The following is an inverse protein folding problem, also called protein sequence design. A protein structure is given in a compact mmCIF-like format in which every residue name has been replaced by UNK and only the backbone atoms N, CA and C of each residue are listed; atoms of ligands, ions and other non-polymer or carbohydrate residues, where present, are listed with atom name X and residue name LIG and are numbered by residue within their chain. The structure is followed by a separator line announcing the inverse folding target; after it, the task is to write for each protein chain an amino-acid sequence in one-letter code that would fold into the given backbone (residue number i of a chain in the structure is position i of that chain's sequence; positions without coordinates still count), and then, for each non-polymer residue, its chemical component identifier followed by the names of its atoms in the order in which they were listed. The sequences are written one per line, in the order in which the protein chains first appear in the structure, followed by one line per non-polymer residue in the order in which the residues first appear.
data_IF_502562652545
#
_entry.id   IF_502562652545
#
_cell.length_a   1.000
_cell.length_b   1.000
_cell.length_c   1.000
_cell.angle_alpha   90.00
_cell.angle_beta   90.00
_cell.angle_gamma   90.00
#
_symmetry.space_group_name_H-M   'P 1'
#
loop_
_entity.id
_entity.type
_entity.pdbx_description
1 polymer ?
#
# COMPACT_ATOMS: atom_id res chain seq x y z
N UNK A 1 -21.83 -36.75 -36.20
CA UNK A 1 -21.05 -35.81 -35.26
C UNK A 1 -20.37 -35.36 -35.28
N UNK A 2 -19.32 -35.16 -36.67
CA UNK A 2 -17.90 -34.31 -36.73
C UNK A 2 -18.23 -32.99 -36.67
N UNK A 3 -19.47 -32.29 -37.36
CA UNK A 3 -20.03 -30.69 -37.03
C UNK A 3 -19.90 -30.02 -35.74
N UNK A 4 -20.78 -31.26 -34.99
CA UNK A 4 -20.89 -30.75 -33.72
C UNK A 4 -20.07 -31.09 -32.67
N UNK A 5 -18.80 -31.50 -32.96
CA UNK A 5 -17.49 -31.47 -32.06
C UNK A 5 -16.67 -30.16 -33.08
N UNK A 6 -16.41 -29.84 -34.05
CA UNK A 6 -15.90 -28.58 -35.13
C UNK A 6 -17.08 -27.01 -34.20
N UNK A 7 -18.13 -27.23 -34.09
CA UNK A 7 -18.74 -26.27 -33.51
C UNK A 7 -18.31 -26.25 -31.95
N UNK A 8 -18.22 -27.39 -31.26
CA UNK A 8 -17.89 -27.10 -29.85
C UNK A 8 -15.96 -26.68 -29.60
N UNK A 9 -15.47 -26.86 -30.51
CA UNK A 9 -13.75 -26.55 -30.76
C UNK A 9 -14.07 -24.76 -30.91
N UNK A 10 -14.80 -24.77 -31.74
CA UNK A 10 -15.06 -23.33 -32.05
C UNK A 10 -15.10 -22.46 -30.76
N UNK A 11 -16.77 -22.66 -30.14
CA UNK A 11 -17.30 -22.03 -29.48
C UNK A 11 -15.85 -22.19 -28.18
N UNK A 12 -15.18 -23.22 -27.90
CA UNK A 12 -14.13 -23.03 -26.69
C UNK A 12 -12.93 -22.43 -27.27
N UNK A 13 -12.78 -22.25 -28.33
CA UNK A 13 -11.59 -21.60 -28.92
C UNK A 13 -12.03 -20.17 -28.67
N UNK A 14 -13.22 -19.55 -29.33
CA UNK A 14 -14.22 -18.21 -28.91
C UNK A 14 -13.95 -17.77 -27.43
N UNK A 15 -14.28 -18.66 -26.27
CA UNK A 15 -14.67 -18.45 -25.27
C UNK A 15 -12.94 -18.09 -24.03
N UNK A 16 -12.01 -18.91 -25.04
CA UNK A 16 -10.63 -18.65 -25.03
C UNK A 16 -9.62 -17.04 -25.13
N UNK A 17 -10.90 -16.34 -25.70
CA UNK A 17 -10.38 -15.30 -26.64
C UNK A 17 -10.89 -14.05 -25.86
N UNK A 18 -11.75 -14.30 -24.87
CA UNK A 18 -12.45 -13.34 -23.45
C UNK A 18 -12.24 -12.90 -22.85
N UNK A 19 -10.70 -13.15 -22.26
CA UNK A 19 -10.12 -13.45 -21.22
C UNK A 19 -8.51 -12.45 -21.02
N UNK A 20 -8.37 -11.57 -21.62
CA UNK A 20 -7.23 -10.75 -21.54
C UNK A 20 -7.61 -9.66 -20.61
N UNK A 21 -7.74 -9.57 -18.98
CA UNK A 21 -7.39 -8.79 -18.18
C UNK A 21 -6.06 -7.71 -18.56
N UNK A 22 -6.43 -6.76 -19.37
CA UNK A 22 -5.52 -5.38 -19.49
C UNK A 22 -5.01 -5.54 -18.24
N UNK A 23 -3.24 -6.06 -18.78
CA UNK A 23 -2.58 -5.25 -17.60
C UNK A 23 -2.49 -3.97 -16.90
N UNK A 24 -2.96 -3.40 -16.02
CA UNK A 24 -2.97 -2.10 -15.58
C UNK A 24 -1.33 -1.63 -16.08
N UNK A 25 -1.47 -0.49 -16.85
CA UNK A 25 -0.55 0.09 -16.94
C UNK A 25 0.47 1.28 -16.32
N UNK A 26 1.26 1.07 -16.05
CA UNK A 26 2.50 2.18 -14.87
C UNK A 26 1.77 3.36 -14.84
N UNK A 27 1.38 4.24 -14.36
CA UNK A 27 0.59 5.39 -14.43
C UNK A 27 1.65 6.46 -13.69
N UNK A 28 2.34 7.68 -14.26
CA UNK A 28 2.72 8.41 -13.30
C UNK A 28 1.72 9.93 -13.52
N UNK A 29 1.74 10.37 -12.61
CA UNK A 29 1.25 11.73 -12.30
C UNK A 29 1.92 12.48 -11.23
N UNK A 30 2.16 13.91 -11.60
CA UNK A 30 2.94 14.86 -11.33
C UNK A 30 2.36 16.41 -11.08
N UNK A 31 2.56 16.97 -9.97
CA UNK A 31 1.49 18.02 -9.25
C UNK A 31 -0.02 17.54 -10.06
N UNK A 32 -0.81 16.56 -9.62
CA UNK A 32 -2.50 16.51 -10.19
C UNK A 32 -2.58 16.37 -11.51
N UNK A 33 -1.50 16.30 -12.45
CA UNK A 33 -1.01 16.17 -13.82
C UNK A 33 -1.07 14.96 -14.57
N UNK A 34 -1.69 13.69 -15.43
CA UNK A 34 -1.52 12.60 -15.80
C UNK A 34 -0.32 12.83 -16.81
N UNK A 35 1.12 12.13 -16.90
CA UNK A 35 2.22 12.00 -17.89
C UNK A 35 2.03 11.43 -18.67
N UNK A 36 2.23 11.75 -19.85
CA UNK A 36 2.08 10.93 -21.18
C UNK A 36 3.52 10.49 -21.56
N UNK A 37 4.27 9.58 -21.85
CA UNK A 37 5.45 8.96 -22.18
C UNK A 37 5.37 8.58 -23.87
N UNK A 38 6.09 8.90 -24.23
CA UNK A 38 6.86 8.66 -25.76
C UNK A 38 7.64 6.91 -25.40
N UNK A 39 7.88 6.29 -24.54
CA UNK A 39 8.24 5.62 -23.94
C UNK A 39 7.58 5.16 -22.56
N UNK A 40 6.77 4.43 -22.51
CA UNK A 40 5.96 3.82 -21.05
C UNK A 40 7.20 3.64 -20.00
N UNK A 41 6.84 3.89 -18.64
CA UNK A 41 6.88 4.00 -17.78
C UNK A 41 6.98 2.34 -17.07
N UNK A 42 8.30 1.60 -16.60
CA UNK A 42 8.73 0.12 -16.32
C UNK A 42 9.12 0.15 -15.09
N UNK A 43 8.56 -1.67 -14.51
CA UNK A 43 8.53 -1.70 -13.65
C UNK A 43 9.50 -2.76 -13.80
N UNK A 44 10.40 -3.04 -12.61
CA UNK A 44 11.56 -3.78 -13.02
C UNK A 44 12.08 -4.26 -11.69
N UNK A 45 11.78 -5.39 -11.01
CA UNK A 45 12.03 -5.84 -9.83
C UNK A 45 12.01 -4.87 -8.64
N UNK A 46 10.48 -4.13 -8.74
CA UNK A 46 10.36 -3.52 -7.75
C UNK A 46 10.37 -2.36 -7.72
N UNK A 47 11.21 -1.71 -9.16
CA UNK A 47 11.70 -0.28 -8.97
C UNK A 47 11.24 0.46 -10.05
N UNK A 48 10.04 1.24 -9.95
CA UNK A 48 10.20 2.26 -11.30
C UNK A 48 10.83 3.39 -12.01
N UNK A 49 10.66 2.82 -13.12
CA UNK A 49 11.56 3.68 -13.78
C UNK A 49 10.98 4.54 -15.26
N UNK A 50 11.34 6.20 -14.96
CA UNK A 50 10.64 6.72 -15.80
C UNK A 50 11.58 7.63 -16.83
N UNK A 51 11.39 7.78 -17.73
CA UNK A 51 11.86 8.92 -19.16
C UNK A 51 11.90 10.33 -18.45
N UNK A 52 13.37 10.85 -18.37
CA UNK A 52 13.79 12.10 -17.57
C UNK A 52 13.15 13.29 -17.41
N UNK A 53 13.11 13.33 -18.97
CA UNK A 53 12.11 15.19 -19.85
C UNK A 53 11.17 15.36 -19.15
N UNK A 54 10.06 14.57 -19.30
CA UNK A 54 8.67 14.57 -19.41
C UNK A 54 8.32 14.95 -17.76
N UNK A 55 8.93 14.04 -16.59
CA UNK A 55 8.91 14.20 -15.36
C UNK A 55 9.29 15.78 -14.75
N UNK A 56 10.46 15.91 -15.30
CA UNK A 56 11.45 16.94 -15.44
C UNK A 56 10.96 17.69 -15.77
N UNK A 57 10.20 17.75 -16.50
CA UNK A 57 10.09 19.33 -17.10
C UNK A 57 8.59 19.89 -17.03
N UNK A 58 7.72 18.76 -16.26
CA UNK A 58 6.18 19.37 -15.64
C UNK A 58 6.86 19.50 -14.44
N UNK A 59 7.92 19.34 -13.69
CA UNK A 59 8.42 20.18 -12.14
C UNK A 59 9.15 21.35 -12.26
N UNK A 60 8.88 21.64 -13.57
CA UNK A 60 9.80 23.19 -14.03
C UNK A 60 11.17 23.40 -14.00
N UNK A 61 11.85 21.79 -13.93
CA UNK A 61 13.14 21.70 -14.35
C UNK A 61 13.03 21.73 -16.21
N UNK A 62 14.64 22.17 -16.34
CA UNK A 62 15.52 22.20 -17.66
C UNK A 62 16.58 20.83 -18.10
N UNK A 63 16.51 20.04 -18.92
CA UNK A 63 16.92 18.76 -19.29
C UNK A 63 18.33 18.89 -20.14
N UNK A 64 19.41 19.33 -19.78
CA UNK A 64 20.28 18.54 -20.93
C UNK A 64 20.64 17.49 -21.19
N UNK A 65 20.66 16.81 -22.40
CA UNK A 65 22.09 15.88 -22.11
C UNK A 65 23.35 15.98 -22.97
N UNK A 66 24.43 15.41 -22.78
CA UNK A 66 25.26 15.67 -23.01
C UNK A 66 26.17 13.82 -23.53
N UNK A 67 26.29 13.89 -24.99
CA UNK A 67 26.16 12.38 -25.42
C UNK A 67 27.57 12.07 -25.71
N UNK A 68 28.27 12.92 -25.48
CA UNK A 68 30.27 12.39 -25.28
C UNK A 68 30.44 12.22 -23.91
N UNK A 69 29.84 12.83 -22.86
CA UNK A 69 29.62 12.11 -21.58
C UNK A 69 28.74 11.29 -20.95
N UNK A 70 27.56 10.91 -21.54
CA UNK A 70 26.63 10.14 -21.75
C UNK A 70 25.70 10.68 -20.23
N UNK A 71 25.45 11.88 -20.45
CA UNK A 71 25.01 12.24 -18.47
C UNK A 71 24.02 13.19 -18.89
N UNK A 72 22.97 13.29 -18.46
CA UNK A 72 21.53 13.53 -18.18
C UNK A 72 21.82 14.74 -17.01
N UNK A 73 21.90 16.03 -17.36
CA UNK A 73 21.84 17.06 -16.39
C UNK A 73 20.36 17.81 -16.32
N UNK A 74 19.57 18.06 -15.04
CA UNK A 74 18.56 18.45 -14.65
C UNK A 74 18.43 19.75 -14.02
N UNK A 75 18.04 20.24 -13.98
CA UNK A 75 18.60 22.35 -13.39
C UNK A 75 17.11 22.45 -13.21
N UNK A 76 17.12 23.14 -11.88
CA UNK A 76 15.58 23.33 -11.19
C UNK A 76 15.91 24.71 -9.98
N UNK A 77 15.94 26.21 -10.58
CA UNK A 77 16.40 26.76 -9.37
C UNK A 77 18.02 26.72 -8.97
N UNK A 78 18.21 26.87 -7.49
CA UNK A 78 19.41 26.52 -7.13
C UNK A 78 19.71 24.77 -7.09
N UNK A 79 19.32 23.66 -7.64
CA UNK A 79 19.64 22.58 -8.20
C UNK A 79 19.93 22.24 -9.28
N UNK A 80 21.24 21.42 -9.39
CA UNK A 80 22.11 20.94 -10.25
C UNK A 80 21.83 19.53 -10.22
N UNK A 81 21.27 18.59 -10.59
CA UNK A 81 21.12 17.25 -10.71
C UNK A 81 21.92 16.87 -12.05
N UNK A 82 23.20 16.07 -11.92
CA UNK A 82 23.99 15.01 -12.73
C UNK A 82 23.89 13.40 -12.49
N UNK A 83 23.05 12.72 -14.20
CA UNK A 83 23.44 11.52 -13.59
C UNK A 83 24.12 10.85 -15.08
N UNK A 84 24.83 10.13 -15.06
CA UNK A 84 25.88 9.35 -15.60
C UNK A 84 25.24 8.31 -15.96
N UNK A 85 24.63 8.18 -17.26
CA UNK A 85 24.22 6.43 -17.78
C UNK A 85 24.77 5.55 -17.12
N UNK A 86 24.56 4.58 -16.71
CA UNK A 86 24.68 3.28 -16.37
C UNK A 86 26.05 3.42 -15.19
N UNK A 87 25.89 4.12 -14.59
CA UNK A 87 26.40 5.09 -13.44
C UNK A 87 25.37 4.58 -11.91
N UNK A 88 26.25 4.12 -11.13
CA UNK A 88 25.37 4.40 -9.69
C UNK A 88 25.60 5.57 -8.71
N UNK A 89 26.38 6.44 -8.83
CA UNK A 89 26.64 7.89 -8.51
C UNK A 89 25.77 9.00 -9.12
N UNK A 90 25.09 9.61 -8.61
CA UNK A 90 24.54 11.09 -9.17
C UNK A 90 25.15 12.37 -8.43
N UNK A 91 25.07 13.31 -8.90
CA UNK A 91 25.66 14.31 -8.09
C UNK A 91 24.49 15.36 -7.72
N UNK A 92 24.39 15.84 -6.99
CA UNK A 92 23.25 16.68 -6.79
C UNK A 92 24.37 17.92 -6.04
N UNK A 93 24.29 19.62 -6.83
CA UNK A 93 25.26 20.44 -6.95
C UNK A 93 26.29 19.94 -6.11
N UNK A 94 27.06 19.16 -7.47
CA UNK A 94 28.60 18.67 -7.46
C UNK A 94 28.94 17.59 -6.22
N UNK A 95 27.87 17.36 -5.22
CA UNK A 95 27.75 16.72 -4.17
C UNK A 95 27.50 15.29 -4.40
N UNK A 96 28.35 13.64 -4.70
CA UNK A 96 28.00 12.74 -5.05
C UNK A 96 26.81 12.28 -3.96
N UNK A 97 26.03 11.59 -4.72
CA UNK A 97 24.54 10.75 -4.19
C UNK A 97 24.79 9.27 -4.80
N UNK A 98 24.68 8.42 -3.75
CA UNK A 98 24.33 6.98 -4.68
C UNK A 98 23.36 6.52 -5.37
N UNK A 99 23.39 6.08 -6.10
CA UNK A 99 22.11 5.46 -6.59
C UNK A 99 21.88 3.78 -6.35
N UNK A 100 20.37 2.98 -5.97
CA UNK A 100 20.91 1.93 -5.71
C UNK A 100 20.61 1.11 -7.28
N UNK A 101 20.38 2.07 -7.84
CA UNK A 101 20.17 0.73 -9.35
C UNK A 101 20.72 1.89 -10.42
N UNK A 102 21.16 1.81 -11.34
CA UNK A 102 21.64 2.21 -12.33
C UNK A 102 20.66 3.10 -13.24
N UNK A 103 20.64 4.20 -13.66
CA UNK A 103 20.26 4.63 -15.01
C UNK A 103 20.69 4.46 -16.18
N UNK A 104 19.38 3.80 -17.12
CA UNK A 104 19.49 3.58 -18.44
C UNK A 104 18.67 4.16 -19.64
N UNK A 105 19.15 3.89 -20.92
CA UNK A 105 18.37 4.38 -21.74
C UNK A 105 17.70 3.09 -22.38
N UNK A 106 16.55 3.65 -22.83
CA UNK A 106 16.06 2.71 -23.40
C UNK A 106 15.11 3.06 -24.84
N UNK A 107 15.21 3.27 -26.06
CA UNK A 107 14.64 3.83 -27.01
C UNK A 107 14.84 5.31 -27.27
N UNK A 108 16.41 5.48 -26.85
CA UNK A 108 16.95 7.01 -27.36
C UNK A 108 16.39 7.64 -25.76
N UNK A 109 15.49 7.39 -24.96
CA UNK A 109 14.94 7.82 -23.88
C UNK A 109 15.80 7.38 -22.64
N UNK A 110 16.49 8.23 -21.13
CA UNK A 110 17.17 8.02 -20.38
C UNK A 110 16.09 8.09 -19.43
N UNK A 111 16.22 6.70 -19.04
CA UNK A 111 15.01 6.29 -17.58
C UNK A 111 15.97 6.42 -16.58
N UNK A 112 15.16 6.88 -15.51
CA UNK A 112 15.92 6.72 -14.28
C UNK A 112 15.12 5.68 -13.07
N UNK A 113 15.53 5.44 -12.22
CA UNK A 113 14.66 5.73 -10.60
C UNK A 113 13.40 6.60 -10.40
N UNK A 114 12.25 6.58 -10.58
CA UNK A 114 11.46 7.48 -10.40
C UNK A 114 11.81 8.17 -9.01
N UNK A 115 11.85 7.82 -7.94
CA UNK A 115 11.79 8.15 -6.49
C UNK A 115 12.72 8.73 -5.99
N UNK A 116 14.31 8.24 -6.60
CA UNK A 116 15.49 9.62 -7.08
C UNK A 116 15.39 10.66 -7.49
N UNK A 117 14.74 10.52 -9.22
CA UNK A 117 14.32 11.91 -9.74
C UNK A 117 13.54 12.72 -8.92
N UNK A 118 12.42 12.44 -7.94
CA UNK A 118 11.56 12.95 -6.93
C UNK A 118 12.86 13.50 -5.80
N UNK A 119 13.30 12.36 -5.25
CA UNK A 119 13.96 13.21 -4.06
C UNK A 119 15.14 14.35 -4.04
N UNK A 120 15.66 13.59 -5.44
CA UNK A 120 16.92 15.02 -5.79
C UNK A 120 16.02 16.42 -6.03
N UNK A 121 15.09 15.97 -6.55
CA UNK A 121 14.38 17.59 -6.96
C UNK A 121 14.09 18.05 -5.73
N UNK A 122 13.87 17.52 -4.85
CA UNK A 122 12.77 18.19 -3.66
C UNK A 122 11.54 17.56 -3.63
N UNK A 123 10.65 16.74 -4.39
CA UNK A 123 9.43 16.11 -4.61
C UNK A 123 9.25 15.24 -3.63
N UNK A 124 7.82 15.22 -2.77
CA UNK A 124 7.81 13.63 -2.12
C UNK A 124 6.84 12.78 -3.80
N UNK A 125 7.09 11.37 -3.28
CA UNK A 125 6.87 10.27 -4.72
C UNK A 125 5.92 9.45 -3.53
N UNK A 126 4.50 9.23 -4.01
CA UNK A 126 3.53 8.01 -3.46
C UNK A 126 3.65 6.99 -4.46
N UNK A 127 4.05 5.49 -4.30
CA UNK A 127 3.14 4.33 -4.86
C UNK A 127 2.17 4.29 -4.18
N UNK A 128 0.84 4.29 -5.32
CA UNK A 128 -0.37 3.28 -5.36
C UNK A 128 -0.66 2.29 -6.64
N UNK A 129 -0.28 1.04 -5.43
CA UNK A 129 -0.36 -0.31 -6.14
C UNK A 129 -1.76 -0.48 -6.66
N UNK A 130 -2.81 0.29 -6.56
CA UNK A 130 -4.36 -0.26 -6.75
C UNK A 130 -4.53 0.00 -8.28
N UNK A 131 -3.97 1.24 -8.24
CA UNK A 131 -4.43 1.98 -9.67
C UNK A 131 -2.67 1.93 -10.23
N UNK A 132 -1.63 1.09 -9.95
CA UNK A 132 -0.46 0.97 -10.43
C UNK A 132 0.24 2.61 -11.01
N UNK A 133 -0.18 3.46 -9.90
CA UNK A 133 0.05 5.03 -10.12
C UNK A 133 1.33 5.45 -9.46
N UNK A 134 2.25 5.67 -9.80
CA UNK A 134 3.32 6.90 -9.10
C UNK A 134 2.96 8.39 -9.47
N UNK A 135 2.86 8.94 -8.22
CA UNK A 135 2.46 10.73 -8.19
C UNK A 135 3.82 11.15 -7.21
N UNK A 136 4.45 12.11 -7.82
CA UNK A 136 5.20 12.77 -7.57
C UNK A 136 4.66 15.10 -7.28
N UNK A 137 5.59 15.30 -6.68
CA UNK A 137 4.81 16.55 -5.68
C UNK A 137 4.58 16.90 -4.79
N UNK A 138 3.74 17.98 -4.24
CA UNK A 138 3.19 18.05 -2.80
C UNK A 138 1.47 17.79 -3.23
N UNK A 139 1.65 16.28 -3.64
CA UNK A 139 0.56 15.91 -3.35
C UNK A 139 0.24 16.02 -1.69
N UNK A 140 -0.94 16.81 -1.52
CA UNK A 140 -1.95 16.74 -0.08
C UNK A 140 -1.61 14.87 -0.27
N UNK A 141 -1.33 14.19 -0.21
CA UNK A 141 -1.76 12.53 -0.51
C UNK A 141 -3.04 12.65 0.32
N UNK A 142 -3.95 11.93 -0.26
CA UNK A 142 -5.69 12.13 -0.06
C UNK A 142 -5.52 11.44 1.20
N UNK A 143 -4.44 10.51 1.64
CA UNK A 143 -3.88 9.89 3.30
C UNK A 143 -3.54 10.99 4.05
N UNK A 144 -4.06 11.12 5.21
CA UNK A 144 -3.79 11.69 6.57
C UNK A 144 -3.14 10.72 7.19
N UNK A 145 -1.74 10.58 7.62
CA UNK A 145 -1.60 10.03 8.81
C UNK A 145 -2.21 9.68 10.01
N UNK A 146 -3.04 9.57 10.35
CA UNK A 146 -4.00 9.63 11.92
C UNK A 146 -2.72 9.07 12.87
N UNK A 147 -2.09 10.65 13.13
CA UNK A 147 -0.73 10.77 14.55
C UNK A 147 -2.05 10.91 15.42
N UNK A 148 -2.05 9.97 16.74
CA UNK A 148 -3.15 9.97 17.26
C UNK A 148 -4.17 8.60 17.64
N UNK A 149 -4.06 7.31 16.67
CA UNK A 149 -3.87 5.92 16.83
C UNK A 149 -2.80 5.54 18.20
N UNK A 150 -3.85 4.98 19.02
CA UNK A 150 -2.68 4.45 20.35
C UNK A 150 -2.78 3.12 20.04
N UNK A 151 -1.49 2.17 19.88
CA UNK A 151 -1.25 0.91 19.76
C UNK A 151 -1.57 0.26 21.53
N UNK A 152 -2.76 -0.88 21.51
CA UNK A 152 -3.61 -1.17 22.63
C UNK A 152 -3.12 -2.37 22.79
N UNK A 153 -2.73 -2.70 23.46
CA UNK A 153 -2.21 -4.41 24.31
C UNK A 153 -3.50 -4.40 24.78
N UNK A 154 -4.48 -5.45 24.01
CA UNK A 154 -6.12 -5.62 24.66
C UNK A 154 -5.69 -6.44 25.68
N UNK A 155 -6.15 -6.07 26.80
CA UNK A 155 -6.30 -6.55 27.66
C UNK A 155 -7.93 -7.33 28.03
N UNK A 156 -8.06 -8.08 28.78
CA UNK A 156 -9.35 -8.71 29.20
C UNK A 156 -10.12 -8.21 29.94
N UNK A 157 -11.55 -7.78 29.29
CA UNK A 157 -12.19 -6.58 30.06
C UNK A 157 -13.10 -7.72 31.46
N UNK A 158 -13.31 -7.04 31.97
CA UNK A 158 -13.73 -7.93 33.34
C UNK A 158 -14.58 -7.92 33.12
N UNK A 159 -15.66 -9.41 33.07
CA UNK A 159 -17.19 -9.62 33.25
C UNK A 159 -17.57 -10.70 32.26
N UNK A 160 -18.21 -11.04 32.02
CA UNK A 160 -19.03 -12.26 31.31
C UNK A 160 -19.11 -11.42 29.92
N UNK A 161 -18.64 -11.93 28.53
CA UNK A 161 -18.64 -11.08 27.43
C UNK A 161 -18.90 -12.19 26.22
N UNK A 162 -19.70 -12.12 25.55
CA UNK A 162 -19.89 -12.39 24.45
C UNK A 162 -19.14 -11.99 23.09
N UNK A 163 -17.95 -11.69 22.45
CA UNK A 163 -17.44 -11.17 21.71
C UNK A 163 -18.31 -11.71 20.59
N UNK A 164 -18.96 -10.44 19.86
CA UNK A 164 -19.80 -10.91 18.53
C UNK A 164 -19.72 -10.82 16.77
N UNK A 165 -18.52 -11.41 16.67
CA UNK A 165 -18.07 -11.44 15.01
C UNK A 165 -17.65 -12.52 14.43
N UNK A 166 -18.20 -12.95 13.12
CA UNK A 166 -17.91 -13.91 12.81
C UNK A 166 -16.62 -14.14 12.10
N UNK A 167 -15.42 -13.89 12.67
CA UNK A 167 -14.10 -13.80 12.20
C UNK A 167 -14.11 -15.21 11.45
N UNK A 168 -14.18 -16.03 10.34
CA UNK A 168 -13.10 -16.75 9.87
C UNK A 168 -11.76 -16.86 10.37
N UNK A 169 -11.29 -17.86 10.69
CA UNK A 169 -10.19 -18.04 10.70
C UNK A 169 -9.10 -17.03 10.28
N UNK A 170 -8.11 -16.14 11.26
CA UNK A 170 -7.35 -14.99 10.26
C UNK A 170 -8.42 -13.87 9.42
N UNK A 171 -8.91 -13.29 10.51
CA UNK A 171 -9.78 -12.09 9.98
C UNK A 171 -9.47 -10.37 10.60
N UNK A 172 -10.32 -9.69 9.93
CA UNK A 172 -10.33 -8.50 10.73
C UNK A 172 -11.20 -7.75 10.99
N UNK A 173 -11.46 -6.68 11.86
CA UNK A 173 -12.72 -6.20 12.57
C UNK A 173 -12.58 -4.54 12.69
N UNK A 174 -13.76 -3.63 12.65
CA UNK A 174 -13.72 -2.26 12.84
C UNK A 174 -14.60 -3.02 14.19
N UNK A 175 -14.86 -2.19 15.43
CA UNK A 175 -15.47 -2.25 16.43
C UNK A 175 -15.84 -0.88 16.68
N UNK A 176 -17.14 -0.97 16.86
CA UNK A 176 -17.69 0.30 17.42
C UNK A 176 -19.09 0.39 18.82
N UNK A 177 -18.57 -0.17 19.22
CA UNK A 177 -19.62 -1.30 20.76
C UNK A 177 -18.61 -2.37 21.52
N UNK A 178 -18.71 -2.41 22.99
CA UNK A 178 -18.76 -3.68 23.38
C UNK A 178 -19.80 -4.75 23.05
N UNK A 179 -21.11 -4.59 22.44
CA UNK A 179 -22.58 -5.63 22.15
C UNK A 179 -22.43 -5.89 20.80
N UNK A 180 -21.58 -5.97 20.28
CA UNK A 180 -21.34 -6.65 18.74
C UNK A 180 -22.20 -8.08 18.81
N UNK A 181 -22.86 -8.36 17.53
CA UNK A 181 -23.89 -9.59 17.87
C UNK A 181 -23.29 -11.13 16.77
N UNK A 182 -22.64 -12.23 17.15
CA UNK A 182 -22.33 -13.43 16.15
C UNK A 182 -23.34 -14.34 15.71
N UNK A 183 -22.37 -15.29 14.51
CA UNK A 183 -23.51 -16.15 14.00
C UNK A 183 -23.11 -17.32 14.26
N UNK A 184 -21.99 -17.87 15.37
CA UNK A 184 -21.42 -19.10 15.17
C UNK A 184 -20.95 -18.80 16.40
N UNK A 185 -20.72 -19.95 17.60
CA UNK A 185 -20.20 -19.98 18.78
C UNK A 185 -18.67 -20.47 18.72
N UNK A 186 -17.66 -19.60 19.03
CA UNK A 186 -16.02 -19.79 18.86
C UNK A 186 -16.44 -20.96 19.79
N UNK A 187 -15.84 -22.06 19.30
CA UNK A 187 -15.32 -22.93 20.43
C UNK A 187 -13.80 -22.86 20.90
N UNK A 188 -13.12 -21.48 21.09
CA UNK A 188 -12.32 -21.40 21.52
C UNK A 188 -12.29 -20.21 21.87
N UNK A 189 -11.50 -19.31 23.10
CA UNK A 189 -11.61 -18.24 23.65
C UNK A 189 -10.71 -17.05 22.62
N UNK A 190 -11.30 -16.11 21.86
CA UNK A 190 -11.39 -15.42 21.15
C UNK A 190 -11.43 -14.32 22.42
N UNK A 191 -10.02 -13.66 22.54
CA UNK A 191 -10.06 -12.43 23.35
C UNK A 191 -11.29 -11.03 23.23
N UNK A 192 -11.37 -10.90 24.38
CA UNK A 192 -12.29 -9.64 24.44
C UNK A 192 -11.68 -8.48 23.43
N UNK A 193 -12.56 -7.59 23.17
CA UNK A 193 -12.04 -6.35 22.00
C UNK A 193 -11.69 -5.64 23.22
N UNK A 194 -10.62 -4.63 23.22
CA UNK A 194 -9.82 -3.98 24.20
C UNK A 194 -10.92 -2.73 24.62
N UNK A 195 -10.61 -3.17 26.39
CA UNK A 195 -11.16 -2.27 27.26
C UNK A 195 -10.70 -0.77 26.51
N UNK A 196 -12.07 0.16 26.25
CA UNK A 196 -12.19 1.65 25.85
C UNK A 196 -13.23 2.04 25.92
N UNK A 197 -13.32 3.52 25.90
CA UNK A 197 -14.60 4.20 25.89
C UNK A 197 -14.59 4.28 23.99
N UNK A 198 -16.22 3.29 24.43
CA UNK A 198 -16.19 3.75 22.57
C UNK A 198 -17.37 4.68 21.59
N UNK A 199 -17.59 5.41 22.89
CA UNK A 199 -18.03 6.58 22.39
C UNK A 199 -17.08 7.84 21.90
N UNK A 200 -15.77 7.75 22.47
CA UNK A 200 -14.50 8.45 21.97
C UNK A 200 -14.05 7.96 20.59
N UNK A 201 -13.67 6.52 20.94
CA UNK A 201 -12.94 5.74 19.81
C UNK A 201 -13.87 4.56 19.39
N UNK A 202 -13.05 4.27 18.28
CA UNK A 202 -13.54 3.09 17.03
C UNK A 202 -12.30 1.98 17.32
N UNK A 203 -12.39 0.85 17.42
CA UNK A 203 -10.84 -0.46 17.63
C UNK A 203 -10.81 -0.86 16.25
N UNK A 204 -9.98 -0.58 15.77
CA UNK A 204 -9.37 -1.77 14.42
C UNK A 204 -8.78 -3.06 15.03
N UNK A 205 -9.01 -4.14 14.90
CA UNK A 205 -8.68 -5.08 15.32
C UNK A 205 -8.69 -6.43 14.04
N UNK A 206 -7.22 -7.11 14.43
CA UNK A 206 -6.80 -7.77 13.37
C UNK A 206 -6.56 -9.06 14.27
N UNK A 207 -6.89 -10.63 14.00
CA UNK A 207 -6.43 -11.68 14.47
C UNK A 207 -5.83 -13.00 13.65
N UNK A 208 -4.44 -13.49 13.97
CA UNK A 208 -4.24 -14.23 12.61
C UNK A 208 -4.84 -15.96 13.03
N UNK A 209 -5.55 -16.09 14.01
CA UNK A 209 -5.96 -17.35 13.85
C UNK A 209 -4.74 -18.00 14.95
N UNK A 210 -5.29 -19.35 14.80
CA UNK A 210 -4.15 -20.49 15.96
C UNK A 210 -2.81 -20.14 15.02
N UNK A 211 -1.82 -20.01 15.91
CA UNK A 211 -0.50 -20.34 15.45
C UNK A 211 -0.01 -21.44 16.03
N UNK A 212 0.55 -22.32 15.02
CA UNK A 212 1.33 -23.47 16.09
C UNK A 212 1.86 -23.71 17.27
N UNK A 213 3.10 -22.39 17.04
CA UNK A 213 4.01 -22.39 18.02
C UNK A 213 4.20 -21.15 18.42
N UNK A 214 4.57 -20.52 19.20
CA UNK A 214 5.34 -18.85 19.14
C UNK A 214 5.90 -18.53 18.37
N UNK A 215 6.73 -17.16 18.50
CA UNK A 215 7.35 -16.63 17.56
C UNK A 215 6.34 -16.25 16.15
N UNK A 216 4.94 -16.00 16.24
CA UNK A 216 3.89 -15.16 15.07
C UNK A 216 3.38 -14.06 15.46
N UNK A 217 3.81 -12.85 14.90
CA UNK A 217 2.95 -11.88 15.59
C UNK A 217 2.37 -11.35 14.43
N UNK A 218 1.38 -10.16 14.68
CA UNK A 218 0.72 -9.73 13.63
C UNK A 218 0.75 -8.02 14.44
N UNK A 219 0.98 -6.65 13.67
CA UNK A 219 0.87 -5.63 14.24
C UNK A 219 0.49 -4.42 13.07
N UNK A 220 0.01 -3.47 13.26
CA UNK A 220 -0.34 -2.17 12.15
C UNK A 220 0.94 -1.62 12.20
N UNK A 221 1.00 -1.38 10.74
CA UNK A 221 2.58 -0.61 11.07
C UNK A 221 2.07 1.01 10.20
N UNK A 222 1.40 1.33 9.96
CA UNK A 222 0.78 2.60 9.39
C UNK A 222 -0.66 2.65 9.71
N UNK A 223 -1.54 3.77 9.86
CA UNK A 223 -3.25 4.15 9.67
C UNK A 223 -3.12 5.25 8.80
N UNK A 224 -3.70 5.32 7.40
CA UNK A 224 -4.02 6.47 6.59
C UNK A 224 -5.06 6.51 6.37
N UNK A 225 -5.57 7.61 6.42
CA UNK A 225 -7.22 8.08 6.14
C UNK A 225 -7.14 9.05 4.60
N UNK A 226 -7.58 8.33 3.76
CA UNK A 226 -8.57 9.25 2.27
C UNK A 226 -9.92 9.30 2.73
N UNK A 227 -10.21 10.60 2.77
CA UNK A 227 -11.66 10.94 2.60
C UNK A 227 -12.42 10.02 3.53
N UNK A 228 -13.46 9.10 3.09
CA UNK A 228 -14.41 8.05 3.14
C UNK A 228 -13.43 6.50 3.63
N UNK A 229 -11.88 6.75 3.49
CA UNK A 229 -11.62 5.25 3.29
C UNK A 229 -10.38 5.45 4.22
N UNK A 230 -10.52 4.42 5.19
CA UNK A 230 -9.00 4.19 6.05
C UNK A 230 -8.29 3.00 5.38
N UNK A 231 -6.62 3.56 5.27
CA UNK A 231 -6.00 2.35 4.84
C UNK A 231 -5.27 1.66 6.03
N UNK A 232 -5.16 0.77 5.95
CA UNK A 232 -4.58 -0.40 7.54
C UNK A 232 -3.25 -0.93 6.87
N UNK A 233 -2.18 -0.60 7.52
CA UNK A 233 -1.18 -1.34 6.82
C UNK A 233 -0.56 -2.00 8.25
N UNK A 234 -0.58 -3.42 7.50
CA UNK A 234 -0.41 -4.68 8.28
C UNK A 234 0.55 -5.56 7.91
N UNK A 235 1.44 -5.83 9.04
CA UNK A 235 2.76 -6.72 9.44
C UNK A 235 2.09 -7.80 9.99
N UNK A 236 2.40 -8.68 9.34
CA UNK A 236 2.79 -10.30 9.92
C UNK A 236 4.04 -11.03 9.91
N UNK A 237 4.60 -11.66 10.87
CA UNK A 237 5.94 -12.05 11.34
C UNK A 237 5.26 -13.34 11.41
N UNK A 238 6.26 -14.57 10.89
CA UNK A 238 6.28 -16.08 11.00
C UNK A 238 7.87 -16.21 12.05
N UNK A 239 8.15 -17.43 12.40
CA UNK A 239 9.31 -17.47 12.70
C UNK A 239 9.81 -18.58 10.89
N UNK A 240 11.47 -17.70 11.86
CA UNK A 240 12.27 -18.71 10.20
C UNK A 240 12.40 -20.31 10.87
N UNK A 241 12.99 -20.61 9.52
CA UNK A 241 13.50 -22.28 9.75
C UNK A 241 14.29 -22.25 10.85
N UNK A 242 14.24 -23.10 11.52
CA UNK A 242 15.44 -23.15 12.80
C UNK A 242 15.27 -22.30 13.73
N UNK A 243 14.61 -21.01 14.14
CA UNK A 243 14.23 -20.66 14.91
C UNK A 243 13.60 -21.26 16.15
N UNK A 244 14.56 -21.06 17.08
CA UNK A 244 13.33 -21.70 18.78
C UNK A 244 12.67 -20.99 18.73
N UNK A 245 11.80 -22.03 19.28
CA UNK A 245 9.89 -21.57 19.09
C UNK A 245 9.77 -22.19 20.76
N UNK A 246 8.69 -21.25 21.32
CA UNK A 246 7.72 -22.23 22.09
C UNK A 246 6.77 -23.45 21.98
N UNK A 247 6.91 -24.22 22.04
CA UNK A 247 5.76 -25.19 21.92
C UNK A 247 4.38 -24.93 22.18
N UNK A 248 3.68 -24.17 22.38
CA UNK A 248 2.60 -23.54 22.74
C UNK A 248 1.59 -22.94 21.75
N UNK A 249 0.33 -23.42 21.01
CA UNK A 249 -0.67 -22.85 20.18
C UNK A 249 -0.49 -21.30 20.78
N UNK A 250 -0.49 -20.64 20.03
CA UNK A 250 -0.65 -19.18 20.47
C UNK A 250 -1.33 -18.46 18.95
N UNK A 251 -1.99 -17.17 19.55
CA UNK A 251 -2.95 -16.55 18.61
C UNK A 251 -2.50 -14.93 18.97
N UNK A 252 -2.07 -14.75 18.03
CA UNK A 252 -1.63 -13.49 17.38
C UNK A 252 -2.75 -12.60 17.42
N UNK A 253 -2.62 -11.46 17.56
CA UNK A 253 -3.02 -10.24 17.38
C UNK A 253 -2.78 -8.67 17.22
N UNK A 254 -3.47 -8.04 16.80
CA UNK A 254 -3.05 -6.23 16.47
C UNK A 254 -4.31 -5.16 16.99
N UNK A 255 -4.20 -4.50 17.69
CA UNK A 255 -5.48 -3.73 17.91
C UNK A 255 -4.84 -1.90 17.72
N UNK A 256 -5.94 -1.32 17.21
CA UNK A 256 -5.52 -0.24 17.62
C UNK A 256 -6.67 1.24 18.11
N UNK A 257 -6.36 2.30 18.46
CA UNK A 257 -7.40 2.60 18.59
C UNK A 257 -7.65 3.91 17.67
N UNK A 258 -8.86 4.32 17.50
CA UNK A 258 -8.29 5.61 16.29
C UNK A 258 -10.02 6.10 17.33
N UNK A 259 -9.53 7.87 17.49
CA UNK A 259 -10.90 9.07 18.16
C UNK A 259 -11.56 9.17 16.76
N UNK A 260 -12.83 8.91 17.30
CA UNK A 260 -13.96 9.08 16.03
C UNK A 260 -13.82 10.63 15.17
N UNK A 261 -13.12 11.55 15.98
CA UNK A 261 -13.16 12.83 15.73
C UNK A 261 -12.17 12.88 14.46
N UNK A 262 -11.18 11.58 14.00
CA UNK A 262 -10.41 11.45 13.36
C UNK A 262 -10.96 10.52 12.06
N UNK A 263 -12.41 10.38 12.65
CA UNK A 263 -13.24 9.57 11.39
C UNK A 263 -14.49 10.30 10.63
N UNK A 264 -14.55 11.42 11.44
CA UNK A 264 -15.72 12.44 10.99
C UNK A 264 -15.63 12.89 9.93
N UNK A 265 -16.98 13.47 9.67
CA UNK A 265 -17.03 13.89 8.13
C UNK A 265 -17.51 13.37 7.22
N UNK A 266 -17.54 11.87 7.51
CA UNK A 266 -17.33 10.79 6.55
C UNK A 266 -19.03 10.92 5.58
N UNK A 267 -18.96 10.95 3.84
CA UNK A 267 -20.11 10.93 3.59
C UNK A 267 -21.20 10.11 3.56
N UNK A 268 -22.40 10.56 3.96
CA UNK A 268 -23.63 9.89 4.62
C UNK A 268 -23.50 8.80 5.46
N UNK A 269 -21.99 9.21 6.21
CA UNK A 269 -21.48 8.39 7.78
C UNK A 269 -21.03 7.02 7.44
N UNK A 270 -20.62 6.74 5.76
CA UNK A 270 -19.92 5.46 5.35
C UNK A 270 -18.31 5.84 5.62
N UNK A 271 -17.85 4.58 6.84
CA UNK A 271 -16.37 4.54 6.38
C UNK A 271 -16.10 3.68 5.60
N UNK A 272 -15.09 3.32 5.18
CA UNK A 272 -14.21 1.97 4.38
C UNK A 272 -13.17 1.85 5.04
N UNK A 273 -13.03 0.75 5.54
CA UNK A 273 -11.76 0.09 5.95
C UNK A 273 -11.02 -1.08 5.26
N UNK A 274 -9.46 -0.75 4.71
CA UNK A 274 -8.96 -1.49 4.00
C UNK A 274 -7.76 -1.69 4.86
N UNK A 275 -7.75 -3.40 5.05
CA UNK A 275 -6.36 -3.91 5.45
C UNK A 275 -5.67 -4.18 4.09
N UNK A 276 -4.48 -3.87 4.48
CA UNK A 276 -3.74 -4.42 3.19
C UNK A 276 -2.02 -5.03 3.94
N UNK A 277 -1.30 -5.88 3.39
CA UNK A 277 0.21 -6.12 3.63
C UNK A 277 1.10 -4.97 3.18
N UNK A 278 2.21 -5.32 3.40
CA UNK A 278 3.00 -4.98 3.44
C UNK A 278 3.52 -4.15 1.56
N UNK A 279 3.34 -4.82 0.73
CA UNK A 279 3.01 -4.19 -0.51
C UNK A 279 1.74 -4.23 -1.20
N UNK A 280 1.06 -3.55 0.10
CA UNK A 280 -0.43 -2.55 -0.17
C UNK A 280 -1.28 -3.61 -0.98
N UNK A 281 -1.19 -5.20 -0.84
CA UNK A 281 -2.22 -5.92 -1.54
C UNK A 281 -3.41 -6.05 -0.22
N UNK A 282 -4.59 -6.02 -1.06
CA UNK A 282 -5.98 -6.35 -0.19
C UNK A 282 -6.05 -7.48 0.99
N UNK A 283 -6.22 -7.36 1.67
CA UNK A 283 -6.11 -8.64 3.25
C UNK A 283 -7.53 -8.44 2.97
N UNK A 284 -8.41 -7.39 3.36
CA UNK A 284 -9.91 -7.23 3.78
C UNK A 284 -10.28 -5.82 3.51
N UNK A 285 -11.65 -5.70 3.03
CA UNK A 285 -12.60 -4.18 3.00
C UNK A 285 -13.36 -4.52 3.85
N UNK A 286 -13.88 -3.08 4.44
CA UNK A 286 -14.73 -3.38 5.79
C UNK A 286 -15.54 -2.35 5.35
N UNK A 287 -16.59 -1.69 5.57
CA UNK A 287 -17.71 -0.75 5.96
C UNK A 287 -18.21 -0.98 6.79
N UNK A 288 -18.38 0.54 7.78
CA UNK A 288 -19.05 0.44 8.77
C UNK A 288 -19.54 2.04 8.72
N UNK A 289 -20.41 1.94 9.35
CA UNK A 289 -21.20 3.20 9.84
C UNK A 289 -20.99 3.95 10.92
N UNK A 290 -20.42 5.46 10.68
CA UNK A 290 -20.14 6.13 12.08
C UNK A 290 -20.84 7.06 12.04
N UNK A 291 -21.71 6.84 13.18
CA UNK A 291 -22.63 7.83 13.91
C UNK A 291 -21.71 9.01 14.04
N UNK A 292 -22.35 10.32 13.97
CA UNK A 292 -22.20 11.28 13.98
C UNK A 292 -22.37 11.83 15.74
#
# INVERSE_FOLDING_TARGET
MIKRILLLIFVALAVLILTSIPAHALEVVVQDEKIEFEVAPQLDNGRAFVAVRPVAAKLGAQVVWSPSARTVTVTRGDINLVLAVGGTTAYLNDQPVQLEIPSRIVEGRTLVPVRILAELLGENIIWDASEQGIYIGDRELPFEVLKGSEWVTPEPVQGQWHLSVDLPYQDFAVIQSPEVKLSKPPQQTVLPPPQTDYEKYLVLWAYLGEAPTGGYSIHFSSILRQGDILLVKVHRVSPGPGQIVTEAFTYPEAAARIERGLVSGVSGGRLTVRFVDQDENLLKELVCQIKE
#
